data_IF_454274736146
#
_entry.id   IF_454274736146
#
_cell.length_a   1.000
_cell.length_b   1.000
_cell.length_c   1.000
_cell.angle_alpha   90.00
_cell.angle_beta   90.00
_cell.angle_gamma   90.00
#
_symmetry.space_group_name_H-M   'P 1'
#
loop_
_entity.id
_entity.type
_entity.pdbx_description
1 polymer ?
#
# COMPACT_ATOMS: atom_id res chain seq x y z
N UNK A 1 -31.42 -3.41 16.32
CA UNK A 1 -31.52 -4.30 16.09
C UNK A 1 -31.19 -5.63 17.05
N UNK A 2 -32.17 -6.56 16.82
CA UNK A 2 -31.41 -7.89 17.91
C UNK A 2 -30.38 -8.75 17.68
N UNK A 3 -29.68 -8.11 17.90
CA UNK A 3 -28.36 -9.11 17.11
C UNK A 3 -27.90 -10.29 17.84
N UNK A 4 -27.94 -10.99 17.07
CA UNK A 4 -27.58 -12.79 17.54
C UNK A 4 -27.26 -13.95 16.51
N UNK A 5 -26.21 -14.45 16.59
CA UNK A 5 -25.32 -15.42 15.61
C UNK A 5 -25.90 -15.48 14.79
N UNK A 6 -25.68 -15.69 13.83
CA UNK A 6 -26.56 -16.68 12.09
C UNK A 6 -26.45 -18.10 12.63
N UNK A 7 -27.65 -18.43 12.44
CA UNK A 7 -27.65 -20.27 12.91
C UNK A 7 -27.15 -21.12 11.88
N UNK A 8 -27.09 -20.25 10.14
CA UNK A 8 -26.99 -20.99 9.12
C UNK A 8 -25.47 -20.49 8.57
N UNK A 9 -24.97 -19.86 9.30
CA UNK A 9 -23.60 -19.76 9.23
C UNK A 9 -22.59 -19.95 10.21
N UNK A 10 -21.65 -20.97 10.01
CA UNK A 10 -20.81 -22.05 11.32
C UNK A 10 -19.88 -20.63 11.39
N UNK A 11 -19.04 -20.79 12.62
CA UNK A 11 -18.18 -19.58 13.11
C UNK A 11 -17.19 -19.72 11.92
N UNK A 12 -16.10 -18.63 11.62
CA UNK A 12 -15.51 -18.64 10.62
C UNK A 12 -14.36 -18.68 11.62
N UNK A 13 -13.39 -19.74 11.14
CA UNK A 13 -11.93 -20.31 12.17
C UNK A 13 -10.93 -19.19 10.89
N UNK A 14 -10.26 -18.50 10.95
CA UNK A 14 -8.84 -18.44 10.39
C UNK A 14 -7.70 -18.52 10.91
N UNK A 15 -7.19 -19.35 10.08
CA UNK A 15 -5.78 -19.99 10.63
C UNK A 15 -5.02 -19.05 10.40
N UNK A 16 -3.94 -20.03 11.08
CA UNK A 16 -2.37 -18.74 11.43
C UNK A 16 -1.71 -18.87 10.11
N UNK A 17 -1.59 -19.59 9.38
CA UNK A 17 -1.07 -20.10 7.81
C UNK A 17 -1.48 -19.29 6.86
N UNK A 18 -3.14 -19.13 6.94
CA UNK A 18 -3.59 -18.45 6.19
C UNK A 18 -3.38 -16.93 6.39
N UNK A 19 -3.32 -16.11 7.44
CA UNK A 19 -2.95 -14.85 8.01
C UNK A 19 -1.70 -14.95 7.30
N UNK A 20 -0.59 -15.40 7.52
CA UNK A 20 0.45 -14.89 7.23
C UNK A 20 0.98 -15.17 5.52
N UNK A 21 -0.21 -15.89 4.97
CA UNK A 21 -0.14 -16.30 3.07
C UNK A 21 -0.86 -14.46 2.66
N UNK A 22 -1.90 -14.20 3.18
CA UNK A 22 -2.34 -12.94 3.02
C UNK A 22 -1.50 -11.90 3.56
N UNK A 23 -0.65 -11.95 4.52
CA UNK A 23 0.27 -10.71 4.78
C UNK A 23 1.54 -10.60 4.72
N UNK A 24 1.95 -12.07 3.32
CA UNK A 24 2.92 -12.01 2.21
C UNK A 24 2.48 -11.88 1.48
N UNK A 25 1.37 -11.44 0.71
CA UNK A 25 0.53 -11.16 -0.61
C UNK A 25 0.26 -9.43 -0.44
N UNK A 26 0.56 -9.05 0.85
CA UNK A 26 0.12 -7.45 0.51
C UNK A 26 1.30 -6.61 0.06
N UNK A 27 1.39 -5.87 -0.71
CA UNK A 27 1.96 -5.08 -1.09
C UNK A 27 2.38 -4.25 -0.44
N UNK A 28 3.93 -3.36 -0.53
CA UNK A 28 4.28 -2.31 0.36
C UNK A 28 3.25 -1.25 0.45
N UNK A 29 2.65 -0.86 1.50
CA UNK A 29 1.76 -0.02 2.16
C UNK A 29 1.82 1.57 1.48
N UNK A 30 0.87 2.35 1.43
CA UNK A 30 1.15 3.98 0.88
C UNK A 30 2.09 4.23 2.03
N UNK A 31 1.51 4.65 2.93
CA UNK A 31 2.33 5.00 3.98
C UNK A 31 4.07 4.94 4.17
N UNK A 32 4.40 3.52 4.01
CA UNK A 32 5.71 2.99 3.96
C UNK A 32 6.43 3.35 2.75
N UNK A 33 5.28 3.31 1.30
CA UNK A 33 5.76 4.14 0.25
C UNK A 33 6.06 5.21 0.03
N UNK A 34 5.14 6.27 0.89
CA UNK A 34 5.65 7.63 1.11
C UNK A 34 6.47 8.09 1.52
N UNK A 35 7.13 7.38 2.98
CA UNK A 35 8.54 7.54 3.93
C UNK A 35 9.83 7.51 2.60
N UNK A 36 9.47 5.62 1.98
CA UNK A 36 10.95 5.66 1.09
C UNK A 36 10.54 6.74 -0.06
N UNK A 37 9.67 7.19 -0.58
CA UNK A 37 9.42 8.44 -1.34
C UNK A 37 10.50 9.51 -0.85
N UNK A 38 10.17 9.88 0.16
CA UNK A 38 10.63 11.73 1.17
C UNK A 38 12.37 10.88 1.01
N UNK A 39 12.66 9.82 1.69
CA UNK A 39 13.84 9.24 1.98
C UNK A 39 15.24 9.17 0.63
N UNK A 40 14.60 8.38 -0.30
CA UNK A 40 15.17 7.79 -1.42
C UNK A 40 15.17 9.05 -2.75
N UNK A 41 14.25 9.65 -2.79
CA UNK A 41 14.08 10.67 -3.60
C UNK A 41 13.18 12.17 -3.55
N UNK A 42 14.36 12.44 -1.80
CA UNK A 42 13.78 13.50 -1.36
C UNK A 42 13.06 14.71 -1.84
N UNK A 43 12.04 14.15 -1.71
CA UNK A 43 10.53 14.44 -2.70
C UNK A 43 9.96 15.48 -1.23
N UNK A 44 9.45 16.62 -1.41
CA UNK A 44 8.25 17.27 -0.33
C UNK A 44 7.50 16.18 0.13
N UNK A 45 6.68 15.84 1.10
CA UNK A 45 6.03 15.29 2.18
C UNK A 45 4.70 15.25 1.26
N UNK A 46 4.33 16.41 0.58
CA UNK A 46 3.51 17.07 -0.08
C UNK A 46 2.97 16.29 -1.57
N UNK A 47 4.32 16.37 -2.41
CA UNK A 47 4.59 15.87 -3.44
C UNK A 47 4.07 14.35 -3.35
N UNK A 48 5.19 13.90 -2.28
CA UNK A 48 5.27 11.96 -2.14
C UNK A 48 3.78 11.29 -1.52
N UNK A 49 2.88 12.82 -0.78
CA UNK A 49 1.09 12.34 -0.46
C UNK A 49 0.53 12.18 -2.01
N UNK A 50 0.84 13.01 -2.61
CA UNK A 50 -0.29 13.10 -4.20
C UNK A 50 0.66 11.64 -4.58
N UNK A 51 1.75 11.16 -5.07
CA UNK A 51 2.07 10.31 -5.77
C UNK A 51 1.68 9.00 -4.86
N UNK A 52 1.57 9.24 -3.56
CA UNK A 52 1.26 7.46 -3.07
C UNK A 52 -0.29 7.39 -2.92
N UNK A 53 -1.18 8.87 -2.89
CA UNK A 53 -2.75 8.78 -3.02
C UNK A 53 -3.10 7.37 -4.28
N UNK A 54 -2.28 6.70 -4.86
CA UNK A 54 -2.96 5.56 -5.33
C UNK A 54 -1.67 5.02 -6.29
N UNK A 55 -2.48 3.52 -6.02
CA UNK A 55 -1.10 3.03 -6.58
C UNK A 55 -0.56 2.91 -7.87
N UNK A 56 -1.89 2.87 -8.71
CA UNK A 56 -0.94 3.03 -9.94
C UNK A 56 0.00 4.41 -10.21
N UNK A 57 -0.31 5.89 -9.65
CA UNK A 57 0.20 7.21 -9.82
C UNK A 57 1.65 6.52 -9.37
N UNK A 58 1.94 5.80 -8.21
CA UNK A 58 3.05 5.69 -7.56
C UNK A 58 3.96 4.66 -8.32
N UNK A 59 2.85 3.26 -8.74
CA UNK A 59 3.88 2.83 -9.46
C UNK A 59 4.01 3.42 -11.19
N UNK A 60 3.67 4.40 -11.81
CA UNK A 60 4.04 5.40 -12.50
C UNK A 60 4.96 6.03 -12.76
N UNK A 61 5.37 6.49 -11.27
CA UNK A 61 6.15 7.69 -10.80
C UNK A 61 7.41 6.39 -10.87
N UNK A 62 7.57 5.11 -10.23
CA UNK A 62 8.63 4.63 -10.09
C UNK A 62 9.23 3.96 -11.27
N UNK A 63 8.25 4.03 -12.37
CA UNK A 63 8.40 3.70 -13.93
C UNK A 63 9.25 4.75 -14.73
N UNK A 64 8.71 5.69 -14.12
CA UNK A 64 9.28 7.08 -15.05
C UNK A 64 10.73 7.25 -14.28
N UNK A 65 10.81 7.28 -13.07
CA UNK A 65 11.88 7.60 -12.11
C UNK A 65 13.33 6.89 -12.31
N UNK A 66 12.58 5.51 -13.17
CA UNK A 66 13.97 4.66 -13.80
C UNK A 66 14.80 5.62 -15.34
N UNK A 67 13.86 6.11 -16.19
CA UNK A 67 14.66 7.01 -17.40
C UNK A 67 15.17 7.98 -16.92
N UNK A 68 15.14 8.65 -16.02
CA UNK A 68 15.65 10.26 -15.15
C UNK A 68 16.22 10.08 -13.74
N UNK A 69 17.43 10.61 -13.64
CA UNK A 69 17.93 10.89 -12.54
C UNK A 69 17.27 12.06 -11.67
N UNK A 70 16.52 13.03 -12.26
CA UNK A 70 15.82 13.52 -11.48
C UNK A 70 14.19 13.70 -11.40
N UNK A 71 14.16 13.04 -10.33
CA UNK A 71 12.72 12.77 -9.44
C UNK A 71 11.79 14.00 -9.10
N UNK A 72 12.38 15.33 -9.01
CA UNK A 72 11.07 16.58 -9.00
C UNK A 72 10.56 16.77 -10.15
N UNK A 73 11.49 16.77 -10.98
CA UNK A 73 11.01 16.79 -12.53
C UNK A 73 10.00 15.56 -13.43
N UNK A 74 9.78 15.01 -13.02
CA UNK A 74 9.07 13.76 -13.04
C UNK A 74 7.33 13.99 -13.02
#
# INVERSE_FOLDING_TARGET
YRYFPEPDLVAISISDEWIKEIGQSIPELPDDKKKRFIEQYKLPEYDADILTSSKKLADFFEECVKYTDDAKSV
#
